data_IF_445399144682
#
_entry.id   IF_445399144682
#
_cell.length_a   1.000
_cell.length_b   1.000
_cell.length_c   1.000
_cell.angle_alpha   90.00
_cell.angle_beta   90.00
_cell.angle_gamma   90.00
#
_symmetry.space_group_name_H-M   'P 1'
#
loop_
_entity.id
_entity.type
_entity.pdbx_description
1 polymer ?
#
# COMPACT_ATOMS: atom_id res chain seq x y z
N UNK A 1 3.96 -28.52 -11.17
CA UNK A 1 2.84 -27.64 -12.35
C UNK A 1 2.89 -28.73 -13.32
N UNK A 2 3.49 -29.80 -13.96
CA UNK A 2 3.29 -30.88 -14.49
C UNK A 2 2.03 -31.55 -14.52
N UNK A 3 2.00 -31.99 -13.38
CA UNK A 3 0.24 -32.85 -12.97
C UNK A 3 -0.93 -31.70 -13.24
N UNK A 4 -0.70 -30.66 -12.58
CA UNK A 4 -2.00 -29.95 -12.73
C UNK A 4 -2.53 -29.52 -14.39
N UNK A 5 -1.56 -29.22 -15.35
CA UNK A 5 -1.42 -29.17 -16.68
C UNK A 5 -1.79 -30.50 -17.20
N UNK A 6 -1.41 -31.70 -16.98
CA UNK A 6 -1.72 -32.75 -17.02
C UNK A 6 -3.17 -33.44 -16.76
N UNK A 7 -3.56 -33.26 -15.76
CA UNK A 7 -5.04 -33.14 -15.38
C UNK A 7 -6.06 -31.87 -15.98
N UNK A 8 -6.06 -31.11 -16.25
CA UNK A 8 -6.41 -29.52 -16.92
C UNK A 8 -6.40 -30.44 -18.27
N UNK A 9 -5.61 -30.65 -18.87
CA UNK A 9 -5.48 -30.71 -20.19
C UNK A 9 -6.38 -32.22 -20.70
N UNK A 10 -6.00 -33.40 -20.15
CA UNK A 10 -7.01 -34.71 -20.40
C UNK A 10 -8.15 -35.03 -19.63
N UNK A 11 -8.06 -34.36 -18.53
CA UNK A 11 -9.40 -34.71 -17.70
C UNK A 11 -10.20 -33.14 -17.62
N UNK A 12 -9.96 -32.58 -17.81
CA UNK A 12 -10.86 -30.86 -17.86
C UNK A 12 -10.88 -30.42 -16.29
N UNK A 13 -10.40 -31.11 -15.35
CA UNK A 13 -10.16 -30.22 -13.72
C UNK A 13 -9.93 -28.77 -13.61
N UNK A 14 -10.38 -28.43 -13.20
CA UNK A 14 -10.26 -26.96 -12.78
C UNK A 14 -10.27 -26.90 -11.31
N UNK A 15 -8.60 -26.03 -11.48
CA UNK A 15 -7.75 -26.01 -10.21
C UNK A 15 -8.07 -24.57 -9.51
N UNK A 16 -8.11 -24.60 -8.28
CA UNK A 16 -7.63 -23.49 -7.36
C UNK A 16 -6.83 -23.21 -6.58
N UNK A 17 -5.46 -22.77 -6.60
CA UNK A 17 -3.98 -22.54 -6.58
C UNK A 17 -3.76 -21.49 -5.70
N UNK A 18 -3.67 -21.46 -4.47
CA UNK A 18 -2.91 -20.66 -3.87
C UNK A 18 -1.58 -20.80 -3.40
N UNK A 19 -0.91 -19.24 -3.02
CA UNK A 19 0.13 -19.58 -2.42
C UNK A 19 0.67 -17.91 -1.50
N UNK A 20 1.66 -18.11 -1.08
CA UNK A 20 2.00 -16.62 -0.39
C UNK A 20 2.61 -15.68 -1.10
N UNK A 21 3.12 -16.36 -2.22
CA UNK A 21 4.42 -15.39 -2.97
C UNK A 21 3.49 -15.02 -4.55
N UNK A 22 3.37 -13.93 -5.25
CA UNK A 22 3.43 -14.01 -6.69
C UNK A 22 4.82 -14.50 -6.99
N UNK A 23 6.10 -14.48 -6.71
CA UNK A 23 7.32 -15.14 -6.72
C UNK A 23 7.27 -16.74 -7.56
N UNK A 24 6.95 -17.12 -6.60
CA UNK A 24 6.75 -18.63 -6.73
C UNK A 24 5.66 -19.63 -7.64
N UNK A 25 4.30 -18.82 -7.95
CA UNK A 25 3.32 -18.85 -8.19
C UNK A 25 3.52 -18.49 -9.46
N UNK A 26 4.38 -17.49 -9.97
CA UNK A 26 4.16 -16.65 -11.33
C UNK A 26 5.85 -17.24 -11.74
N UNK A 27 6.62 -18.12 -11.36
CA UNK A 27 7.82 -18.57 -11.85
C UNK A 27 7.09 -20.19 -11.93
N UNK A 28 6.78 -20.74 -11.07
CA UNK A 28 6.24 -22.07 -10.88
C UNK A 28 5.42 -22.60 -12.27
N UNK A 29 4.49 -21.54 -12.66
CA UNK A 29 3.38 -21.91 -13.46
C UNK A 29 3.67 -21.03 -14.96
N UNK A 30 4.31 -20.48 -15.11
CA UNK A 30 4.72 -19.33 -15.89
C UNK A 30 5.01 -19.66 -17.63
N UNK A 31 5.67 -20.82 -17.44
CA UNK A 31 5.82 -21.84 -19.24
C UNK A 31 4.77 -22.39 -19.21
N UNK A 32 4.15 -23.31 -18.09
CA UNK A 32 3.22 -24.47 -18.40
C UNK A 32 2.19 -24.24 -18.08
N UNK A 33 1.31 -23.39 -17.80
CA UNK A 33 -0.24 -22.78 -17.98
C UNK A 33 -0.70 -21.16 -18.56
N UNK A 34 0.47 -20.95 -19.72
CA UNK A 34 0.56 -19.91 -21.02
C UNK A 34 -0.73 -19.82 -21.06
N UNK A 35 -2.29 -18.92 -20.93
CA UNK A 35 -3.21 -19.28 -21.50
C UNK A 35 -4.41 -20.04 -20.91
N UNK A 36 -4.25 -20.36 -19.72
CA UNK A 36 -4.86 -21.26 -18.90
C UNK A 36 -5.22 -21.12 -17.75
N UNK A 37 -4.43 -19.96 -17.23
CA UNK A 37 -4.76 -19.61 -15.77
C UNK A 37 -5.10 -17.92 -15.42
N UNK A 38 -5.75 -17.88 -14.64
CA UNK A 38 -5.86 -16.33 -14.22
C UNK A 38 -5.60 -16.17 -13.03
N UNK A 39 -5.05 -14.87 -13.10
CA UNK A 39 -4.54 -14.75 -10.98
C UNK A 39 -4.93 -13.55 -11.09
N UNK A 40 -4.93 -14.14 -9.66
CA UNK A 40 -5.89 -13.15 -8.81
C UNK A 40 -5.08 -12.59 -7.22
N UNK A 41 -4.38 -11.41 -7.18
CA UNK A 41 -3.59 -10.81 -6.16
C UNK A 41 -4.87 -10.23 -5.15
N UNK A 42 -4.40 -11.15 -3.66
CA UNK A 42 -5.16 -10.84 -2.67
C UNK A 42 -4.34 -10.04 -1.97
N UNK A 43 -5.16 -8.77 -1.51
CA UNK A 43 -3.97 -7.95 -0.65
C UNK A 43 -4.97 -7.98 1.07
N UNK A 44 -4.17 -7.02 2.04
CA UNK A 44 -5.12 -6.63 3.33
C UNK A 44 -6.03 -6.47 2.81
N UNK A 45 -6.75 -6.34 3.59
CA UNK A 45 -8.13 -5.90 3.75
C UNK A 45 -7.92 -3.71 3.59
N UNK A 46 -9.02 -3.33 2.67
CA UNK A 46 -9.39 -1.81 2.39
C UNK A 46 -10.22 -1.68 3.89
N UNK A 47 -10.29 -0.36 4.29
CA UNK A 47 -10.92 0.07 5.50
C UNK A 47 -12.13 0.17 5.17
N UNK A 48 -12.91 -0.19 3.99
CA UNK A 48 -14.52 -0.96 3.71
C UNK A 48 -14.85 -2.37 4.00
N UNK A 49 -13.59 -3.26 3.57
CA UNK A 49 -13.66 -4.07 3.69
C UNK A 49 -13.42 -4.67 5.47
N UNK A 50 -12.72 -3.80 5.78
CA UNK A 50 -12.36 -3.80 7.61
C UNK A 50 -14.03 -3.96 8.19
N UNK A 51 -14.62 -3.14 7.93
CA UNK A 51 -15.88 -2.49 8.02
C UNK A 51 -16.88 -3.60 8.19
N UNK A 52 -16.62 -4.32 6.84
CA UNK A 52 -17.60 -5.36 6.47
C UNK A 52 -17.13 -6.49 7.66
N UNK A 53 -15.76 -7.07 7.56
CA UNK A 53 -15.04 -8.25 8.32
C UNK A 53 -15.64 -8.02 9.78
N UNK A 54 -15.76 -6.20 10.28
CA UNK A 54 -16.33 -6.51 11.70
C UNK A 54 -17.84 -6.21 11.40
N UNK A 55 -18.54 -6.43 10.45
CA UNK A 55 -20.35 -6.51 10.44
C UNK A 55 -20.86 -4.51 10.75
N UNK A 56 -19.68 -3.81 10.53
CA UNK A 56 -20.28 -2.55 10.91
C UNK A 56 -20.70 -2.21 9.76
N UNK A 57 -21.86 -1.09 10.10
CA UNK A 57 -22.80 -0.82 8.61
C UNK A 57 -21.73 0.54 8.14
N UNK A 58 -21.91 1.13 6.72
CA UNK A 58 -21.59 1.77 6.75
C UNK A 58 -22.13 2.17 5.14
N UNK A 59 -22.09 3.38 4.51
CA UNK A 59 -22.54 3.97 3.28
C UNK A 59 -21.29 3.80 2.77
N UNK A 60 -21.12 2.37 1.93
CA UNK A 60 -20.87 2.53 0.81
C UNK A 60 -19.93 3.36 -0.27
N UNK A 61 -19.84 3.89 -1.04
CA UNK A 61 -19.48 4.81 -1.94
C UNK A 61 -19.23 4.29 -3.11
N UNK A 62 -19.49 4.70 -4.42
CA UNK A 62 -18.90 4.11 -5.71
C UNK A 62 -17.88 4.74 -6.27
N UNK A 63 -17.74 6.34 -6.05
CA UNK A 63 -16.89 7.16 -6.63
C UNK A 63 -16.13 7.80 -5.49
N UNK A 64 -14.94 8.35 -6.42
CA UNK A 64 -14.34 9.19 -5.57
C UNK A 64 -14.58 10.67 -5.84
N UNK A 65 -14.77 11.57 -4.81
CA UNK A 65 -15.12 13.16 -5.20
C UNK A 65 -15.94 13.79 -5.04
N UNK A 66 -16.96 13.16 -4.40
CA UNK A 66 -18.53 14.15 -4.18
C UNK A 66 -18.70 14.62 -2.68
N UNK A 67 -17.55 14.46 -1.93
CA UNK A 67 -17.75 14.52 -0.63
C UNK A 67 -17.39 15.46 0.25
N UNK A 68 -17.92 16.12 1.13
CA UNK A 68 -17.62 17.36 1.90
C UNK A 68 -17.58 16.17 3.28
N UNK A 69 -16.34 16.29 4.24
CA UNK A 69 -16.62 16.30 5.45
C UNK A 69 -17.59 16.06 5.95
N UNK A 70 -18.32 14.95 6.26
CA UNK A 70 -19.25 14.60 7.30
C UNK A 70 -18.90 14.26 8.97
N UNK A 71 -19.44 15.11 9.85
CA UNK A 71 -19.13 14.83 10.84
C UNK A 71 -20.06 13.90 12.42
N UNK A 72 -20.79 13.19 11.45
CA UNK A 72 -21.82 12.44 11.73
C UNK A 72 -21.17 10.87 11.52
N UNK A 73 -20.62 10.69 10.55
CA UNK A 73 -19.56 9.45 9.89
C UNK A 73 -18.58 9.17 10.47
N UNK A 74 -17.53 10.71 10.67
CA UNK A 74 -16.33 10.76 11.31
C UNK A 74 -16.60 10.28 12.85
N UNK A 75 -17.63 10.62 13.80
CA UNK A 75 -17.68 10.42 14.80
C UNK A 75 -17.64 9.07 15.26
N UNK A 76 -18.79 8.46 14.17
CA UNK A 76 -19.41 6.87 14.24
C UNK A 76 -18.32 5.83 13.77
N UNK A 77 -16.91 6.15 12.88
CA UNK A 77 -16.35 5.29 12.21
C UNK A 77 -14.63 5.62 12.96
N UNK A 78 -14.74 6.65 13.38
CA UNK A 78 -13.08 7.22 13.68
C UNK A 78 -12.14 6.40 14.25
N UNK A 79 -12.82 5.83 15.45
CA UNK A 79 -11.97 4.79 16.59
C UNK A 79 -11.67 3.44 15.58
N UNK A 80 -12.76 3.07 14.63
CA UNK A 80 -12.51 1.57 13.87
C UNK A 80 -11.32 1.98 12.95
N UNK A 81 -11.64 3.31 12.54
CA UNK A 81 -10.66 3.95 10.83
C UNK A 81 -9.16 3.89 11.90
N UNK A 82 -9.02 4.48 13.44
CA UNK A 82 -7.64 4.35 14.20
C UNK A 82 -7.03 3.18 14.22
N UNK A 83 -7.88 2.28 14.80
CA UNK A 83 -7.63 0.69 14.61
C UNK A 83 -7.01 0.41 13.32
N UNK A 84 -7.80 1.01 12.14
CA UNK A 84 -7.01 -0.01 10.85
C UNK A 84 -5.86 0.78 10.81
N UNK A 85 -5.86 2.32 10.81
CA UNK A 85 -4.36 2.93 10.69
C UNK A 85 -3.17 2.37 11.50
N UNK A 86 -3.35 1.82 12.44
CA UNK A 86 -2.65 1.67 13.36
C UNK A 86 -2.35 -0.09 13.08
N UNK A 87 -3.53 -0.87 12.79
CA UNK A 87 -3.05 -2.35 12.81
C UNK A 87 -3.11 -2.70 11.60
N UNK A 88 -3.22 -2.50 10.41
CA UNK A 88 -3.39 -2.71 9.17
C UNK A 88 -4.96 -3.56 9.07
N UNK A 89 -4.98 -4.05 7.56
CA UNK A 89 -6.07 -5.14 7.03
C UNK A 89 -5.57 -6.43 6.77
N UNK A 90 -4.83 -7.28 7.66
CA UNK A 90 -4.55 -8.32 7.81
C UNK A 90 -5.90 -9.37 8.70
N UNK A 91 -6.65 -10.57 7.79
CA UNK A 91 -8.23 -10.75 8.24
C UNK A 91 -7.85 -11.06 9.84
N UNK A 92 -6.96 -12.25 10.31
CA UNK A 92 -6.93 -12.44 11.92
C UNK A 92 -6.41 -11.29 12.46
N UNK A 93 -5.68 -10.00 12.73
CA UNK A 93 -5.36 -8.96 13.26
C UNK A 93 -6.97 -8.02 13.09
N UNK A 94 -7.84 -8.30 12.09
CA UNK A 94 -9.40 -7.24 11.89
C UNK A 94 -10.40 -8.30 13.12
N UNK A 95 -10.15 -9.26 13.04
CA UNK A 95 -10.98 -9.86 13.76
C UNK A 95 -10.84 -10.02 15.30
N UNK A 96 -9.42 -9.86 15.65
CA UNK A 96 -8.91 -9.68 16.97
C UNK A 96 -9.72 -8.88 17.66
N UNK A 97 -9.98 -8.96 18.84
CA UNK A 97 -11.01 -7.67 19.17
C UNK A 97 -9.82 -7.13 20.24
N UNK A 98 -8.79 -7.69 20.83
CA UNK A 98 -8.11 -7.02 21.80
C UNK A 98 -6.73 -6.37 21.37
N UNK A 99 -6.22 -5.12 21.50
CA UNK A 99 -5.25 -4.79 20.68
C UNK A 99 -4.12 -4.93 21.42
N UNK A 100 -3.57 -5.68 22.45
CA UNK A 100 -2.77 -6.25 22.74
C UNK A 100 -2.55 -7.83 21.62
N UNK A 101 -3.16 -8.62 21.58
CA UNK A 101 -3.39 -9.48 20.64
C UNK A 101 -2.73 -8.96 19.17
N UNK A 102 -3.51 -8.43 18.99
CA UNK A 102 -3.00 -7.85 17.36
C UNK A 102 -1.66 -7.52 17.74
N UNK A 103 -0.91 -6.96 18.26
CA UNK A 103 0.22 -6.91 18.06
C UNK A 103 1.25 -8.48 18.10
N UNK A 104 0.56 -9.41 18.80
CA UNK A 104 0.77 -10.54 19.16
C UNK A 104 0.89 -11.07 17.47
N UNK A 105 -0.35 -11.52 17.18
CA UNK A 105 -0.90 -11.80 16.15
C UNK A 105 0.29 -11.35 14.53
N UNK A 106 0.62 -10.18 14.33
CA UNK A 106 1.08 -9.29 13.49
C UNK A 106 2.71 -9.73 13.81
N UNK A 107 3.35 -9.30 14.81
CA UNK A 107 4.84 -9.97 15.14
C UNK A 107 4.74 -11.97 14.81
N UNK A 108 4.12 -12.30 14.86
CA UNK A 108 4.00 -14.23 14.60
C UNK A 108 4.13 -14.57 13.25
N UNK A 109 2.94 -13.19 12.58
CA UNK A 109 3.07 -13.45 10.75
C UNK A 109 4.17 -13.13 10.41
N UNK A 110 4.94 -11.72 11.30
CA UNK A 110 6.19 -11.44 10.53
C UNK A 110 7.03 -12.52 10.81
N UNK A 111 7.39 -12.91 11.90
CA UNK A 111 8.27 -13.94 12.32
C UNK A 111 8.04 -15.33 11.27
N UNK A 112 6.84 -15.24 11.26
CA UNK A 112 6.73 -16.78 10.09
C UNK A 112 6.97 -16.45 8.83
N UNK A 113 6.57 -15.35 7.96
CA UNK A 113 7.25 -14.63 6.96
C UNK A 113 8.64 -14.95 7.11
N UNK A 114 9.51 -14.37 7.54
CA UNK A 114 11.08 -14.34 7.47
C UNK A 114 11.56 -15.82 8.29
N UNK A 115 11.10 -16.66 8.95
CA UNK A 115 11.43 -18.23 9.03
C UNK A 115 11.05 -19.20 7.85
N UNK A 116 10.08 -18.78 7.00
CA UNK A 116 9.58 -19.71 6.12
C UNK A 116 9.87 -19.25 4.91
N UNK A 117 9.62 -17.84 4.31
CA UNK A 117 9.09 -17.44 2.76
C UNK A 117 10.68 -16.98 2.67
N UNK A 118 11.26 -16.20 3.86
CA UNK A 118 12.81 -15.58 3.57
C UNK A 118 13.94 -17.06 3.42
N UNK A 119 13.89 -17.88 4.41
CA UNK A 119 14.66 -18.75 4.32
C UNK A 119 14.30 -19.97 3.37
N UNK A 120 13.37 -20.13 2.44
CA UNK A 120 12.79 -21.13 1.34
C UNK A 120 13.49 -20.44 0.36
N UNK A 121 13.92 -19.22 0.21
CA UNK A 121 14.43 -18.45 -0.69
C UNK A 121 16.16 -18.72 -0.64
N UNK A 122 16.76 -19.47 -0.21
CA UNK A 122 18.07 -20.04 0.24
C UNK A 122 19.36 -19.39 -0.10
N UNK A 123 19.39 -18.40 -0.63
CA UNK A 123 20.36 -17.12 -1.12
C UNK A 123 20.72 -16.14 -0.19
N UNK A 124 19.36 -16.16 0.68
CA UNK A 124 19.73 -14.96 1.73
C UNK A 124 20.36 -15.34 2.77
N UNK A 125 21.85 -15.21 2.57
CA UNK A 125 22.95 -15.81 3.64
C UNK A 125 22.90 -14.81 5.11
N UNK A 126 21.38 -13.94 4.81
CA UNK A 126 21.82 -12.62 5.80
C UNK A 126 20.93 -11.89 6.12
N UNK A 127 20.01 -13.01 7.13
CA UNK A 127 18.81 -12.18 7.44
C UNK A 127 18.04 -10.80 8.37
N UNK A 128 19.45 -11.33 9.03
CA UNK A 128 20.05 -9.53 9.84
C UNK A 128 19.57 -8.67 9.40
N UNK A 129 20.63 -8.80 7.85
CA UNK A 129 20.49 -7.28 7.30
C UNK A 129 19.14 -6.83 6.77
N UNK A 130 18.28 -8.15 5.98
CA UNK A 130 17.32 -7.95 5.12
C UNK A 130 16.08 -7.30 6.47
N UNK A 131 16.07 -7.90 7.77
CA UNK A 131 15.30 -7.18 9.28
C UNK A 131 15.69 -5.83 8.86
N UNK A 132 16.88 -5.55 9.03
CA UNK A 132 17.11 -4.19 9.39
C UNK A 132 16.81 -3.25 8.29
N UNK A 133 16.96 -3.97 7.06
CA UNK A 133 16.89 -2.78 5.71
C UNK A 133 15.11 -2.95 6.37
N UNK A 134 14.14 -3.74 6.52
CA UNK A 134 12.78 -3.39 6.86
C UNK A 134 12.22 -2.56 7.66
N UNK A 135 12.88 -2.44 8.40
CA UNK A 135 13.44 -1.22 9.91
C UNK A 135 13.41 0.02 9.51
N UNK A 136 14.52 -0.38 8.77
CA UNK A 136 14.84 1.01 7.95
C UNK A 136 14.09 1.68 7.04
N UNK A 137 13.27 1.06 6.04
CA UNK A 137 11.70 0.94 5.10
C UNK A 137 10.96 1.78 6.33
N UNK A 138 10.93 0.99 7.19
CA UNK A 138 9.70 1.43 7.93
C UNK A 138 9.48 3.18 8.36
N UNK A 139 10.55 3.78 8.56
CA UNK A 139 10.71 5.14 8.38
C UNK A 139 10.62 6.02 7.57
N UNK A 140 10.73 5.17 6.47
CA UNK A 140 10.82 6.33 5.11
C UNK A 140 9.65 5.94 4.25
N UNK A 141 8.27 5.46 4.58
CA UNK A 141 6.84 5.18 4.11
C UNK A 141 6.72 6.74 3.21
N UNK A 142 6.20 6.88 2.20
CA UNK A 142 5.50 8.38 1.22
C UNK A 142 7.05 8.90 0.83
N UNK A 143 8.56 7.99 1.22
CA UNK A 143 9.79 8.92 0.91
C UNK A 143 10.24 7.99 -0.18
N UNK A 144 10.80 9.08 -1.56
CA UNK A 144 11.91 8.59 -2.74
C UNK A 144 12.78 7.76 -1.79
N UNK A 145 13.12 6.23 -2.30
CA UNK A 145 14.42 5.95 -1.54
C UNK A 145 15.59 6.38 -2.46
N UNK A 146 16.82 6.71 -1.36
CA UNK A 146 17.77 6.80 -1.90
C UNK A 146 18.28 5.38 -1.45
N UNK A 147 18.75 4.65 -2.52
CA UNK A 147 19.51 3.59 -2.71
C UNK A 147 21.06 3.54 -2.16
N UNK A 148 21.55 4.73 -2.20
CA UNK A 148 23.35 4.78 -1.75
C UNK A 148 23.17 5.45 -0.30
N UNK A 149 22.23 5.97 0.35
CA UNK A 149 22.41 6.39 1.58
C UNK A 149 21.67 4.75 2.57
N UNK A 150 20.56 4.09 1.51
CA UNK A 150 20.24 3.09 2.25
C UNK A 150 20.85 1.94 2.53
N UNK A 151 21.55 1.26 0.90
CA UNK A 151 22.62 0.53 1.31
C UNK A 151 23.94 0.86 2.32
N UNK A 152 24.27 2.57 2.72
CA UNK A 152 25.26 2.14 3.28
C UNK A 152 25.00 1.92 4.98
N UNK A 153 23.69 2.62 5.35
CA UNK A 153 22.60 1.93 6.83
C UNK A 153 22.81 0.55 7.05
N UNK A 154 22.16 -0.08 5.73
CA UNK A 154 21.92 -1.56 6.06
C UNK A 154 24.10 -2.47 5.90
N UNK A 155 24.41 -1.62 5.27
CA UNK A 155 26.16 -1.97 5.33
C UNK A 155 26.35 -3.38 4.09
N UNK A 156 25.25 -3.20 3.15
CA UNK A 156 24.92 -4.09 1.93
C UNK A 156 25.57 -3.33 0.39
N UNK A 157 25.66 -3.79 -0.64
CA UNK A 157 25.99 -3.49 -1.94
C UNK A 157 24.54 -3.05 -2.42
N UNK A 158 24.80 -1.99 -3.08
CA UNK A 158 23.66 -1.58 -3.84
C UNK A 158 22.84 -2.76 -4.64
N UNK A 159 23.95 -3.78 -5.42
CA UNK A 159 22.70 -4.89 -6.25
C UNK A 159 22.40 -5.44 -5.32
N UNK A 160 22.75 -5.95 -4.17
CA UNK A 160 22.12 -6.47 -3.00
C UNK A 160 20.29 -5.45 -2.10
N UNK A 161 21.18 -4.08 -2.50
CA UNK A 161 19.58 -3.71 -1.73
C UNK A 161 18.39 -4.06 -2.73
N UNK A 162 19.23 -3.61 -4.24
CA UNK A 162 17.97 -4.31 -5.03
C UNK A 162 16.92 -5.12 -5.29
N UNK A 163 17.94 -6.68 -5.25
CA UNK A 163 17.08 -7.65 -4.96
C UNK A 163 16.67 -8.11 -4.13
N UNK A 164 17.17 -7.53 -2.96
CA UNK A 164 16.25 -7.50 -1.40
C UNK A 164 14.89 -6.74 -1.82
N UNK A 165 14.90 -5.46 -2.59
CA UNK A 165 14.02 -4.52 -2.32
C UNK A 165 12.47 -5.61 -3.76
N UNK A 166 13.37 -5.86 -4.52
CA UNK A 166 12.37 -6.57 -5.63
C UNK A 166 12.25 -7.93 -5.23
N UNK A 167 12.65 -8.61 -4.09
CA UNK A 167 12.12 -9.72 -3.59
C UNK A 167 10.88 -9.04 -2.86
N UNK A 168 11.00 -7.95 -1.55
CA UNK A 168 9.85 -7.47 -1.00
C UNK A 168 8.72 -7.01 -1.52
N UNK A 169 8.89 -6.57 -2.64
CA UNK A 169 7.73 -6.48 -3.99
C UNK A 169 7.29 -7.47 -4.15
N UNK A 170 8.29 -8.62 -4.54
CA UNK A 170 7.38 -9.76 -4.99
C UNK A 170 6.91 -10.45 -4.14
N UNK A 171 6.96 -10.62 -2.62
CA UNK A 171 6.35 -11.32 -1.60
C UNK A 171 5.04 -9.88 -1.12
N UNK A 172 4.70 -9.36 -1.23
CA UNK A 172 3.62 -8.45 -0.93
C UNK A 172 3.89 -8.16 0.58
N UNK A 173 5.16 -7.35 0.44
CA UNK A 173 5.43 -6.44 1.62
C UNK A 173 5.52 -5.37 1.75
N UNK A 174 6.13 -4.88 0.38
CA UNK A 174 6.01 -3.28 0.41
C UNK A 174 5.87 -2.93 -1.03
N UNK A 175 5.10 -1.85 -1.78
CA UNK A 175 5.27 -1.25 -3.23
C UNK A 175 6.35 -0.37 -3.21
N UNK A 176 6.93 -0.16 -4.44
CA UNK A 176 7.68 0.76 -4.74
C UNK A 176 6.40 1.60 -5.91
N UNK A 177 6.04 2.77 -5.36
CA UNK A 177 5.45 3.79 -6.24
C UNK A 177 5.96 4.52 -7.25
N UNK A 178 5.86 4.03 -8.58
CA UNK A 178 6.59 5.41 -9.48
C UNK A 178 6.28 6.70 -10.18
N UNK A 179 6.55 7.85 -10.13
CA UNK A 179 6.05 8.35 -10.41
C UNK A 179 5.04 8.74 -12.12
N UNK A 180 4.33 9.63 -11.52
CA UNK A 180 3.14 10.01 -13.05
C UNK A 180 3.98 10.82 -14.22
N UNK A 181 4.37 10.28 -15.00
CA UNK A 181 5.24 10.75 -16.00
C UNK A 181 5.44 9.94 -16.71
N UNK A 182 6.16 9.87 -17.96
CA UNK A 182 6.53 9.53 -19.31
C UNK A 182 7.60 8.34 -18.32
N UNK A 183 8.12 7.03 -19.02
CA UNK A 183 8.45 6.04 -18.65
C UNK A 183 9.99 6.46 -18.66
N UNK A 184 10.80 7.38 -18.80
CA UNK A 184 12.04 7.99 -19.05
C UNK A 184 12.18 8.76 -17.84
N UNK A 185 11.50 9.47 -17.97
CA UNK A 185 11.30 10.67 -16.63
C UNK A 185 10.81 9.90 -15.39
N UNK A 186 10.11 9.13 -15.21
CA UNK A 186 9.33 8.19 -14.11
C UNK A 186 10.67 7.52 -13.25
N UNK A 187 11.65 6.71 -14.37
CA UNK A 187 12.85 6.23 -13.81
C UNK A 187 13.60 7.28 -12.95
N UNK A 188 13.77 8.40 -14.09
CA UNK A 188 14.85 9.36 -13.35
C UNK A 188 14.72 10.00 -11.92
N UNK A 189 13.10 10.23 -12.02
CA UNK A 189 12.24 10.56 -10.27
C UNK A 189 12.27 10.14 -9.01
N UNK A 190 12.58 8.67 -8.95
CA UNK A 190 12.84 7.41 -8.46
C UNK A 190 11.23 6.83 -8.20
N UNK A 191 11.50 6.41 -6.92
CA UNK A 191 10.34 5.81 -6.64
C UNK A 191 9.11 5.85 -5.22
N UNK A 192 8.53 6.11 -4.77
CA UNK A 192 8.17 6.50 -3.12
C UNK A 192 7.87 4.66 -2.27
N UNK A 193 8.36 4.40 -1.82
CA UNK A 193 7.87 3.88 -0.88
C UNK A 193 6.62 3.34 0.34
N UNK A 194 5.83 2.00 -0.03
CA UNK A 194 4.70 1.93 0.90
C UNK A 194 5.14 0.54 1.43
N UNK A 195 4.19 0.32 2.51
CA UNK A 195 4.36 -1.16 2.75
C UNK A 195 2.59 -1.46 2.51
N UNK A 196 2.12 -2.88 2.40
CA UNK A 196 1.35 -3.68 1.47
C UNK A 196 0.37 -3.76 3.03
N UNK A 197 0.91 -3.60 4.47
CA UNK A 197 0.24 -3.62 5.39
C UNK A 197 0.26 -2.18 6.53
N UNK A 198 -0.53 -1.67 7.21
CA UNK A 198 0.08 -0.89 8.38
C UNK A 198 0.81 -1.37 9.28
N UNK A 199 0.19 -2.51 9.83
CA UNK A 199 0.23 -3.34 11.38
C UNK A 199 1.62 -3.74 10.94
N UNK A 200 2.16 -4.24 10.20
CA UNK A 200 3.67 -4.67 8.90
C UNK A 200 4.34 -3.83 9.83
N UNK A 201 3.66 -2.38 9.18
CA UNK A 201 4.71 -1.42 9.16
C UNK A 201 5.14 -0.68 10.67
N UNK A 202 4.10 -0.95 11.28
CA UNK A 202 4.03 -0.63 12.67
C UNK A 202 5.00 -0.94 13.52
N UNK A 203 4.88 -2.29 13.19
CA UNK A 203 5.68 -3.43 14.66
C UNK A 203 7.15 -3.42 14.25
N UNK A 204 7.30 -2.92 12.73
CA UNK A 204 9.04 -2.80 12.21
C UNK A 204 9.85 -1.57 12.52
N UNK A 205 8.79 -0.44 12.97
CA UNK A 205 9.63 1.04 13.03
C UNK A 205 9.28 2.19 13.69
N UNK A 206 8.17 2.11 14.08
CA UNK A 206 7.03 2.77 14.75
C UNK A 206 7.35 4.36 13.73
N UNK A 207 6.72 4.42 12.22
CA UNK A 207 6.51 5.78 11.36
C UNK A 207 5.95 6.39 12.34
N UNK A 208 5.95 7.86 11.75
CA UNK A 208 5.25 8.93 12.26
C UNK A 208 3.91 8.90 11.94
N UNK A 209 2.78 9.32 12.54
CA UNK A 209 1.71 9.07 12.16
C UNK A 209 0.85 9.80 11.33
N UNK A 210 1.51 10.59 10.62
CA UNK A 210 1.58 10.87 9.32
C UNK A 210 1.63 10.26 8.06
N UNK A 211 2.87 9.59 8.36
CA UNK A 211 3.15 8.36 7.09
C UNK A 211 2.45 7.19 7.35
N UNK A 212 1.81 6.88 8.49
CA UNK A 212 0.58 5.63 8.22
C UNK A 212 -0.41 5.93 7.88
N UNK A 213 -0.77 7.16 8.38
CA UNK A 213 -1.87 7.23 7.56
C UNK A 213 -1.69 7.78 5.92
N UNK A 214 -0.69 8.46 5.31
CA UNK A 214 -0.62 8.52 4.06
C UNK A 214 -0.40 7.17 3.34
N UNK A 215 -0.15 5.96 4.45
CA UNK A 215 0.48 4.57 3.96
C UNK A 215 -0.71 3.79 4.01
N UNK A 216 -2.03 4.20 5.04
CA UNK A 216 -3.33 3.76 5.16
C UNK A 216 -4.00 3.79 3.72
N UNK A 217 -4.04 5.27 3.37
CA UNK A 217 -4.53 6.05 2.28
C UNK A 217 -4.32 5.66 0.96
N UNK A 218 -2.83 4.86 0.77
CA UNK A 218 -2.07 4.16 -0.73
C UNK A 218 -3.03 3.06 -0.32
N UNK A 219 -2.50 2.15 0.73
CA UNK A 219 -3.15 0.88 1.17
C UNK A 219 -5.08 0.88 0.30
N UNK A 220 -5.81 1.60 0.83
CA UNK A 220 -7.52 2.05 0.13
C UNK A 220 -7.34 2.30 -1.28
N UNK A 221 -6.77 3.13 -1.98
CA UNK A 221 -6.42 3.45 -3.45
C UNK A 221 -5.68 2.18 -4.23
N UNK A 222 -5.11 1.69 -3.71
CA UNK A 222 -4.13 0.77 -5.03
C UNK A 222 -5.58 0.01 -5.69
N UNK A 223 -6.57 -0.25 -5.09
CA UNK A 223 -7.88 -1.37 -5.82
C UNK A 223 -8.09 -0.57 -7.12
N UNK A 224 -8.55 0.68 -6.85
CA UNK A 224 -9.77 1.48 -7.91
C UNK A 224 -8.86 1.65 -8.96
N UNK A 225 -7.63 1.11 -9.51
CA UNK A 225 -6.53 2.06 -10.62
C UNK A 225 -5.09 1.88 -10.64
N UNK A 226 -5.13 2.68 -11.62
CA UNK A 226 -3.35 3.03 -11.65
C UNK A 226 -2.81 3.91 -10.45
N UNK A 227 -1.76 3.29 -9.96
CA UNK A 227 -1.52 4.76 -8.66
C UNK A 227 0.34 4.91 -8.99
N UNK A 228 -0.02 6.35 -9.13
CA UNK A 228 1.70 6.83 -9.19
C UNK A 228 1.53 8.14 -8.37
N UNK A 229 2.93 8.47 -8.22
CA UNK A 229 2.63 10.16 -7.56
C UNK A 229 3.19 11.05 -8.91
N UNK A 230 3.26 12.66 -8.13
CA UNK A 230 3.06 13.17 -9.17
C UNK A 230 4.34 14.59 -8.55
N UNK A 231 5.85 14.13 -9.36
CA UNK A 231 6.67 15.31 -9.09
C UNK A 231 7.19 16.03 -9.90
N UNK A 232 7.82 17.07 -9.57
CA UNK A 232 8.07 18.34 -10.67
C UNK A 232 9.48 19.00 -9.79
N UNK A 233 11.10 18.20 -9.82
CA UNK A 233 11.38 19.03 -9.01
C UNK A 233 11.78 18.85 -8.07
N UNK A 234 11.81 20.00 -6.97
CA UNK A 234 11.81 21.03 -5.72
C UNK A 234 10.71 21.32 -6.00
N UNK A 235 9.67 21.75 -7.55
CA UNK A 235 8.59 22.52 -7.11
C UNK A 235 7.80 22.62 -6.41
N UNK A 236 7.01 21.11 -6.71
CA UNK A 236 5.70 20.30 -6.21
C UNK A 236 6.10 19.39 -6.35
N UNK A 237 5.01 18.61 -5.14
CA UNK A 237 4.75 17.20 -5.18
C UNK A 237 2.97 16.88 -5.10
N UNK A 238 2.69 16.14 -4.99
CA UNK A 238 1.31 15.42 -5.28
C UNK A 238 1.73 14.09 -4.50
N UNK A 239 0.76 13.71 -3.51
CA UNK A 239 1.30 11.98 -2.88
C UNK A 239 0.64 11.33 -3.71
N UNK A 240 -0.61 11.26 -4.91
CA UNK A 240 -1.03 10.02 -5.23
C UNK A 240 -1.51 10.03 -6.52
N UNK A 241 -2.12 10.13 -7.55
CA UNK A 241 -2.05 10.16 -8.60
C UNK A 241 -2.93 8.74 -8.95
N UNK A 242 -4.30 8.74 -9.06
CA UNK A 242 -5.14 7.65 -9.34
C UNK A 242 -5.63 7.63 -10.78
N UNK A 243 -5.26 6.96 -11.25
CA UNK A 243 -5.90 6.85 -12.56
C UNK A 243 -7.18 5.29 -13.10
N UNK A 244 -8.28 5.82 -12.51
CA UNK A 244 -9.21 4.39 -12.69
C UNK A 244 -9.26 3.82 -14.25
N UNK A 245 -9.74 2.75 -14.41
CA UNK A 245 -9.60 2.22 -15.94
C UNK A 245 -10.60 3.16 -17.20
N UNK A 246 -11.53 3.59 -16.60
CA UNK A 246 -12.06 4.35 -17.47
C UNK A 246 -12.62 6.04 -17.12
N UNK A 247 -12.18 6.40 -16.59
CA UNK A 247 -11.55 7.89 -16.08
C UNK A 247 -10.36 8.72 -15.96
N UNK A 248 -10.28 9.85 -15.86
CA UNK A 248 -9.34 10.81 -16.19
C UNK A 248 -8.59 10.61 -14.62
N UNK A 249 -7.32 11.11 -14.80
CA UNK A 249 -6.39 10.87 -13.63
C UNK A 249 -7.22 11.76 -12.48
N UNK A 250 -7.00 11.58 -10.72
CA UNK A 250 -7.27 12.45 -10.65
C UNK A 250 -5.93 12.66 -9.03
N UNK A 251 -5.78 13.82 -8.90
CA UNK A 251 -4.65 13.86 -8.13
C UNK A 251 -5.37 14.15 -6.23
N UNK A 252 -4.09 13.13 -5.25
CA UNK A 252 -4.36 13.16 -4.27
C UNK A 252 -3.48 13.66 -3.45
N UNK A 253 -3.70 14.82 -2.13
CA UNK A 253 -3.24 15.28 -1.43
C UNK A 253 -2.80 14.63 0.20
N UNK A 254 -2.38 14.12 0.92
CA UNK A 254 -2.67 13.21 2.00
C UNK A 254 -2.54 14.52 3.36
N UNK A 255 -2.81 15.02 4.23
CA UNK A 255 -2.78 15.50 5.33
C UNK A 255 -3.04 15.08 6.39
N UNK A 256 -2.42 14.99 7.49
CA UNK A 256 -3.03 14.80 9.08
C UNK A 256 -3.73 15.44 9.86
N UNK A 257 -3.95 16.82 9.33
CA UNK A 257 -4.45 18.05 10.06
C UNK A 257 -4.88 18.59 8.25
N UNK A 258 -5.70 18.60 7.53
CA UNK A 258 -5.84 19.77 6.52
C UNK A 258 -6.31 20.55 7.57
N UNK A 259 -6.20 21.69 6.46
CA UNK A 259 -5.76 23.42 6.68
C UNK A 259 -5.80 23.65 5.00
N UNK A 260 -6.69 24.95 5.40
CA UNK A 260 -7.47 25.71 4.20
C UNK A 260 -6.27 26.04 2.84
N UNK A 261 -5.13 26.51 3.61
CA UNK A 261 -3.73 26.43 2.87
C UNK A 261 -3.34 25.45 2.01
N UNK A 262 -3.10 24.08 2.51
CA UNK A 262 -3.19 22.91 1.98
C UNK A 262 -4.05 22.75 0.45
N UNK A 263 -5.05 23.13 1.14
CA UNK A 263 -6.45 22.78 -0.51
C UNK A 263 -6.03 24.36 -1.61
N UNK A 264 -5.86 24.99 -0.74
CA UNK A 264 -5.15 26.39 -1.92
C UNK A 264 -4.20 25.95 -2.58
N UNK A 265 -2.85 25.64 -2.22
CA UNK A 265 -1.74 25.07 -2.69
C UNK A 265 -2.07 23.81 -3.05
N UNK A 266 -2.63 22.64 -3.13
CA UNK A 266 -3.23 21.50 -4.16
C UNK A 266 -4.00 22.10 -5.16
N UNK A 267 -4.70 23.27 -5.22
CA UNK A 267 -5.70 23.53 -6.73
C UNK A 267 -4.27 24.30 -7.22
N UNK A 268 -3.55 25.03 -6.92
CA UNK A 268 -2.26 25.63 -7.68
C UNK A 268 -1.59 24.80 -8.19
N UNK A 269 -1.19 23.98 -7.85
CA UNK A 269 -0.32 22.31 -8.40
C UNK A 269 -1.27 21.84 -9.43
N UNK A 270 -2.51 21.28 -9.16
CA UNK A 270 -3.33 20.66 -9.93
C UNK A 270 -3.72 22.27 -11.56
N UNK A 271 -3.75 22.80 -11.42
CA UNK A 271 -3.97 23.88 -12.60
C UNK A 271 -2.50 23.75 -13.03
N UNK A 272 -1.31 23.79 -13.08
CA UNK A 272 0.10 23.75 -13.25
C UNK A 272 0.65 22.25 -13.71
N UNK A 273 0.05 21.12 -12.99
CA UNK A 273 0.26 19.70 -13.69
C UNK A 273 -0.02 19.08 -14.62
N UNK A 274 -1.51 20.21 -15.24
CA UNK A 274 -2.27 19.22 -16.20
C UNK A 274 -3.71 18.71 -15.88
N UNK A 275 -3.44 18.34 -14.27
CA UNK A 275 -5.20 17.37 -13.60
C UNK A 275 -5.85 18.15 -14.13
N UNK A 276 -7.07 17.41 -14.07
CA UNK A 276 -8.32 18.35 -13.99
C UNK A 276 -8.92 18.46 -12.94
N UNK A 277 -8.82 17.23 -11.86
CA UNK A 277 -8.90 16.94 -10.75
C UNK A 277 -8.60 16.71 -9.78
N UNK A 278 -8.69 17.11 -7.96
CA UNK A 278 -7.62 16.60 -6.86
C UNK A 278 -8.58 16.88 -5.96
N UNK A 279 -7.81 16.23 -4.78
CA UNK A 279 -8.70 16.62 -3.52
C UNK A 279 -7.57 16.02 -2.42
N UNK A 280 -7.86 16.49 -1.56
CA UNK A 280 -7.49 17.14 0.10
C UNK A 280 -8.15 15.83 0.15
N UNK A 281 -7.05 14.74 1.33
CA UNK A 281 -7.26 13.55 1.91
C UNK A 281 -6.89 14.25 3.19
N UNK A 282 -7.88 13.85 4.11
CA UNK A 282 -7.79 14.48 5.92
C UNK A 282 -7.52 12.83 6.84
N UNK A 283 -6.92 13.23 7.54
CA UNK A 283 -6.72 12.17 8.96
C UNK A 283 -7.75 12.81 10.07
N UNK A 284 -7.71 14.07 10.77
CA UNK A 284 -7.99 14.53 11.22
C UNK A 284 -9.36 15.93 11.03
N UNK A 285 -10.42 15.79 11.79
CA UNK A 285 -10.60 17.53 11.46
C UNK A 285 -10.53 18.56 11.55
N UNK A 286 -9.89 19.89 11.09
CA UNK A 286 -9.49 21.12 11.72
C UNK A 286 -10.68 21.75 11.87
N UNK A 287 -10.36 22.33 13.34
CA UNK A 287 -12.19 23.60 13.45
C UNK A 287 -12.20 24.73 11.82
N UNK A 288 -13.61 24.58 11.71
CA UNK A 288 -13.84 25.66 10.46
C UNK A 288 -13.17 25.36 9.12
N UNK A 289 -12.67 24.06 8.92
CA UNK A 289 -12.52 23.60 7.72
C UNK A 289 -12.96 22.34 7.09
N UNK A 290 -13.80 22.14 6.41
CA UNK A 290 -14.70 21.14 5.98
C UNK A 290 -14.17 20.31 4.34
N UNK A 291 -13.63 20.88 4.08
CA UNK A 291 -13.76 21.21 2.35
C UNK A 291 -12.54 20.07 2.23
N UNK A 292 -12.29 18.99 2.67
CA UNK A 292 -11.58 17.63 2.17
C UNK A 292 -12.22 16.59 2.67
N UNK A 293 -12.09 15.47 2.14
CA UNK A 293 -12.31 14.21 2.01
C UNK A 293 -11.97 13.36 3.57
N UNK A 294 -12.38 13.00 4.10
CA UNK A 294 -11.98 11.66 5.56
C UNK A 294 -11.46 11.00 4.92
N UNK A 295 -10.23 10.12 5.08
CA UNK A 295 -9.48 8.99 5.18
C UNK A 295 -10.54 7.69 5.14
N UNK A 296 -11.06 7.91 5.74
CA UNK A 296 -12.23 7.05 6.55
C UNK A 296 -13.37 6.30 5.67
N UNK A 297 -13.55 6.92 4.93
CA UNK A 297 -14.79 7.43 3.78
C UNK A 297 -14.86 7.94 2.48
N UNK A 298 -13.51 7.31 1.68
CA UNK A 298 -13.33 7.77 0.31
C UNK A 298 -13.97 6.67 -0.81
N UNK A 299 -14.25 5.91 -0.15
CA UNK A 299 -15.01 4.71 -1.35
C UNK A 299 -15.98 4.05 -0.32
#
# INVERSE_FOLDING_TARGET
>A
PSVVKYLYDHYGIKFILTGSSSYYLKNLFSESLAGRKVVYEMFPLGFGEFLDFREIPYRRRTELGEMVFDPHEYERLKDYYDEYVNFGGLPNVVLEPRLDAKREILNDIFSSYINIDVQAMADFRKIGELTQLLKALAFRIGNKLDYSKLSQIVGISRPTLSEYLEFLEKTYVICQLPAFSNPDRSAALGKKLYFLDNGIARILGHPGEGALFENAIFNQLRDYGVLNYLARGSEYEIDFVLTPSSQEPVGLEVKYHPVVSDQQKLKRITLRSGLQRSWLVGRLPTPGFSEFLWGGLMF
#
